data_IF_846527987756
#
_entry.id   IF_846527987756
#
_cell.length_a   1.000
_cell.length_b   1.000
_cell.length_c   1.000
_cell.angle_alpha   90.00
_cell.angle_beta   90.00
_cell.angle_gamma   90.00
#
_symmetry.space_group_name_H-M   'P 1'
#
loop_
_entity.id
_entity.type
_entity.pdbx_description
1 polymer ?
#
# COMPACT_ATOMS: atom_id res chain seq x y z
N UNK A 1 -6.89 -14.69 -5.89
CA UNK A 1 -7.82 -13.50 -5.38
C UNK A 1 -7.94 -13.71 -4.14
N UNK A 2 -7.74 -13.21 -3.12
CA UNK A 2 -7.48 -13.42 -1.51
C UNK A 2 -8.80 -12.59 -0.80
N UNK A 3 -8.96 -11.28 -1.24
CA UNK A 3 -10.06 -10.79 -1.87
C UNK A 3 -11.51 -11.07 -1.13
N UNK A 4 -12.40 -10.92 -0.22
CA UNK A 4 -13.17 -11.11 -0.17
C UNK A 4 -14.55 -10.27 -1.07
N UNK A 5 -15.52 -10.25 -1.59
CA UNK A 5 -16.51 -8.95 -1.97
C UNK A 5 -16.59 -8.21 -1.55
N UNK A 6 -16.68 -8.20 0.00
CA UNK A 6 -16.82 -6.87 1.30
C UNK A 6 -15.44 -6.22 0.91
N UNK A 7 -14.02 -6.64 0.66
CA UNK A 7 -13.27 -6.26 0.59
C UNK A 7 -13.06 -5.07 -1.00
N UNK A 8 -13.55 -6.44 -1.83
CA UNK A 8 -13.69 -5.38 -3.28
C UNK A 8 -14.24 -4.47 -3.27
N UNK A 9 -15.12 -4.42 -2.62
CA UNK A 9 -16.67 -3.41 -2.77
C UNK A 9 -15.84 -2.26 -1.52
N UNK A 10 -15.23 -2.17 -1.08
CA UNK A 10 -14.33 -1.19 0.05
C UNK A 10 -13.62 -0.54 -0.83
N UNK A 11 -13.05 -1.39 -1.35
CA UNK A 11 -11.63 -0.82 -2.27
C UNK A 11 -12.06 -0.22 -3.62
N UNK A 12 -13.14 -0.36 -4.41
CA UNK A 12 -13.65 0.22 -5.44
C UNK A 12 -14.55 1.67 -4.63
N UNK A 13 -15.30 1.81 -3.53
CA UNK A 13 -15.98 2.43 -2.73
C UNK A 13 -14.33 3.92 -2.95
N UNK A 14 -13.50 3.08 -2.47
CA UNK A 14 -12.32 4.08 -2.14
C UNK A 14 -11.79 4.81 -3.28
N UNK A 15 -11.51 3.87 -4.05
CA UNK A 15 -11.17 4.47 -5.92
C UNK A 15 -12.11 5.21 -6.36
N UNK A 16 -13.06 5.05 -6.26
CA UNK A 16 -14.37 6.26 -6.64
C UNK A 16 -14.29 7.03 -6.28
N UNK A 17 -14.76 7.39 -4.85
CA UNK A 17 -14.19 8.39 -3.99
C UNK A 17 -13.22 9.64 -4.31
N UNK A 18 -11.58 8.38 -4.40
CA UNK A 18 -10.70 9.14 -4.79
C UNK A 18 -10.91 9.85 -6.45
N UNK A 19 -10.65 9.28 -7.36
CA UNK A 19 -11.29 9.94 -8.90
C UNK A 19 -12.21 11.26 -8.31
N UNK A 20 -13.38 11.25 -7.32
CA UNK A 20 -14.79 12.24 -7.51
C UNK A 20 -13.85 13.46 -6.82
N UNK A 21 -12.73 13.41 -5.62
CA UNK A 21 -12.05 14.47 -5.22
C UNK A 21 -11.20 14.62 -5.96
N UNK A 22 -10.21 13.95 -7.22
CA UNK A 22 -9.36 14.64 -7.61
C UNK A 22 -9.42 16.19 -8.70
N UNK A 23 -8.20 16.59 -8.37
CA UNK A 23 -8.43 17.88 -9.15
C UNK A 23 -9.00 17.87 -10.45
N UNK A 24 -9.03 19.00 -11.01
CA UNK A 24 -8.88 19.07 -12.56
C UNK A 24 -8.06 18.69 -13.55
N UNK A 25 -6.51 18.41 -12.99
CA UNK A 25 -5.28 18.69 -13.29
C UNK A 25 -5.12 17.32 -13.19
N UNK A 26 -4.93 16.78 -11.97
CA UNK A 26 -5.13 15.30 -12.00
C UNK A 26 -5.53 14.28 -12.74
N UNK A 27 -6.84 14.50 -13.10
CA UNK A 27 -8.10 13.75 -13.64
C UNK A 27 -7.26 13.80 -14.97
N UNK A 28 -6.90 14.74 -15.90
CA UNK A 28 -6.47 14.70 -17.13
C UNK A 28 -5.25 14.34 -16.83
N UNK A 29 -4.32 14.50 -16.12
CA UNK A 29 -3.02 13.93 -16.18
C UNK A 29 -2.84 12.14 -15.84
N UNK A 30 -3.83 11.74 -15.11
CA UNK A 30 -4.35 10.16 -14.95
C UNK A 30 -5.18 9.64 -15.96
N UNK A 31 -5.70 10.46 -16.89
CA UNK A 31 -6.81 10.12 -18.08
C UNK A 31 -8.33 9.66 -17.20
N UNK A 32 -8.40 9.95 -15.84
CA UNK A 32 -9.56 9.73 -14.81
C UNK A 32 -10.74 9.78 -15.94
N UNK A 33 -11.45 8.42 -15.48
CA UNK A 33 -11.78 7.49 -15.20
C UNK A 33 -10.99 6.42 -15.72
N UNK A 34 -11.05 6.75 -17.46
CA UNK A 34 -10.99 5.59 -18.32
C UNK A 34 -9.62 4.76 -18.67
N UNK A 35 -8.54 5.58 -17.55
CA UNK A 35 -7.09 4.73 -17.14
C UNK A 35 -7.22 4.21 -16.25
N UNK A 36 -8.32 4.29 -15.39
CA UNK A 36 -8.20 3.62 -13.75
C UNK A 36 -8.28 2.28 -14.01
N UNK A 37 -8.02 1.74 -12.69
CA UNK A 37 -8.31 0.22 -12.33
C UNK A 37 -9.57 0.05 -11.67
N UNK A 38 -10.10 -0.76 -11.96
CA UNK A 38 -10.88 -1.33 -10.90
C UNK A 38 -10.32 -2.15 -9.48
N UNK A 39 -11.53 -2.01 -8.58
CA UNK A 39 -10.21 -3.08 -7.37
C UNK A 39 -10.35 -4.26 -7.80
N UNK A 40 -11.28 -5.32 -8.65
CA UNK A 40 -10.16 -6.65 -8.87
C UNK A 40 -9.35 -6.58 -9.80
N UNK A 41 -9.38 -5.59 -10.96
CA UNK A 41 -8.45 -5.35 -11.53
C UNK A 41 -6.84 -5.13 -10.81
N UNK A 42 -7.03 -3.82 -9.76
CA UNK A 42 -5.63 -3.76 -9.19
C UNK A 42 -5.28 -4.66 -7.84
N UNK A 43 -6.46 -5.65 -7.48
CA UNK A 43 -6.16 -6.81 -6.65
C UNK A 43 -5.04 -7.62 -7.42
N UNK A 44 -5.43 -8.15 -8.96
CA UNK A 44 -4.57 -8.57 -9.72
C UNK A 44 -3.44 -8.40 -10.34
N UNK A 45 -3.24 -6.90 -10.58
CA UNK A 45 -1.95 -6.48 -10.88
C UNK A 45 -0.99 -6.43 -9.26
N UNK A 46 -1.61 -6.53 -8.40
CA UNK A 46 -0.43 -6.29 -6.96
C UNK A 46 -0.61 -7.38 -6.39
N UNK A 47 -0.40 -9.00 -6.89
CA UNK A 47 -0.18 -10.05 -6.31
C UNK A 47 1.37 -10.15 -6.01
N UNK A 48 1.83 -11.03 -5.22
CA UNK A 48 2.92 -11.71 -4.74
C UNK A 48 3.64 -10.36 -4.09
N UNK A 49 4.93 -10.13 -4.13
CA UNK A 49 6.23 -9.39 -3.52
C UNK A 49 6.48 -8.10 -4.54
N UNK A 50 6.06 -6.99 -3.77
CA UNK A 50 6.46 -5.40 -4.48
C UNK A 50 7.37 -5.11 -4.01
N UNK A 51 7.94 -4.24 -4.72
CA UNK A 51 9.05 -2.81 -4.14
C UNK A 51 8.24 -1.53 -4.60
N UNK A 52 8.07 -1.21 -3.30
CA UNK A 52 6.98 0.19 -3.54
C UNK A 52 8.12 1.46 -3.14
N UNK A 53 7.76 2.83 -2.93
CA UNK A 53 8.30 4.11 -2.78
C UNK A 53 7.83 4.25 -1.39
N UNK A 54 7.71 4.13 -0.02
CA UNK A 54 6.89 4.43 0.89
C UNK A 54 7.96 5.92 1.86
N UNK A 55 6.90 6.85 1.53
CA UNK A 55 7.54 8.28 2.05
C UNK A 55 6.54 8.19 3.57
N UNK A 56 7.71 8.95 4.43
CA UNK A 56 7.45 9.11 5.71
C UNK A 56 7.94 10.56 6.30
N UNK A 57 7.42 11.01 7.76
CA UNK A 57 7.97 11.98 7.52
C UNK A 57 8.31 12.59 8.95
N UNK A 58 10.14 13.07 9.21
CA UNK A 58 10.65 12.91 10.53
C UNK A 58 10.29 14.19 11.56
N UNK A 59 10.54 14.60 12.62
CA UNK A 59 9.90 14.98 13.59
C UNK A 59 9.63 17.04 13.10
N UNK A 60 10.95 17.06 12.04
CA UNK A 60 11.00 19.09 11.32
C UNK A 60 9.87 18.91 10.79
N UNK A 61 8.88 17.87 10.16
CA UNK A 61 8.44 17.86 8.89
C UNK A 61 9.61 17.73 7.16
N UNK A 62 10.39 17.33 7.66
CA UNK A 62 11.24 16.56 6.63
C UNK A 62 10.58 15.59 5.98
N UNK A 63 10.11 15.52 4.54
CA UNK A 63 9.96 14.29 3.43
C UNK A 63 11.43 13.20 3.55
N UNK A 64 10.64 11.76 3.94
CA UNK A 64 11.45 10.76 3.50
C UNK A 64 10.91 9.77 3.08
N UNK A 65 11.73 9.57 1.72
CA UNK A 65 11.26 7.96 1.16
C UNK A 65 12.32 7.19 0.82
N UNK A 66 12.05 5.96 0.50
CA UNK A 66 12.56 4.46 0.42
C UNK A 66 12.05 3.25 -0.51
N UNK A 67 12.65 3.23 -1.12
CA UNK A 67 12.42 1.37 -1.76
C UNK A 67 12.13 0.61 -0.50
N UNK A 68 10.70 -0.13 -0.68
CA UNK A 68 10.64 -1.29 0.14
C UNK A 68 9.84 -1.90 0.19
N UNK A 69 10.34 -3.51 0.18
CA UNK A 69 9.54 -4.51 0.10
C UNK A 69 8.22 -4.33 0.08
N UNK A 70 6.71 -4.72 -0.29
CA UNK A 70 5.24 -5.00 0.01
C UNK A 70 4.73 -5.81 -0.26
N UNK A 71 3.68 -6.29 -0.09
CA UNK A 71 2.34 -6.94 -0.37
C UNK A 71 1.16 -6.15 -0.42
N UNK A 72 0.26 -6.45 -1.03
CA UNK A 72 -1.35 -6.31 -1.15
C UNK A 72 -2.59 -7.23 -0.68
N UNK A 73 -3.02 -7.02 0.14
CA UNK A 73 -4.18 -7.87 0.67
C UNK A 73 -5.09 -7.51 1.48
N UNK A 74 -6.50 -7.60 0.92
CA UNK A 74 -7.37 -7.01 1.34
C UNK A 74 -7.62 -5.87 1.04
N UNK A 75 -7.04 -4.95 -0.16
CA UNK A 75 -7.41 -3.84 0.21
C UNK A 75 -6.03 -2.95 0.15
N UNK A 76 -5.37 -3.16 1.07
CA UNK A 76 -4.22 -2.27 1.79
C UNK A 76 -2.64 -3.13 1.50
N UNK A 77 -1.70 -2.11 1.80
CA UNK A 77 -0.61 -2.52 1.50
C UNK A 77 -0.05 -3.02 2.77
N UNK A 78 1.13 -3.91 3.11
CA UNK A 78 1.63 -4.19 4.37
C UNK A 78 3.19 -4.17 3.73
N UNK A 79 4.08 -3.05 4.56
CA UNK A 79 5.73 -3.32 4.79
C UNK A 79 5.87 -3.84 5.49
N UNK A 80 6.61 -5.06 5.67
CA UNK A 80 7.10 -5.96 6.75
C UNK A 80 8.90 -4.78 7.07
N UNK A 81 8.74 -5.06 8.31
CA UNK A 81 9.80 -4.27 9.32
C UNK A 81 10.14 -4.81 10.23
N UNK A 82 11.27 -4.06 11.20
CA UNK A 82 11.29 -4.23 12.75
C UNK A 82 10.73 -2.85 13.61
N UNK A 83 10.14 -2.64 14.84
CA UNK A 83 9.81 -1.96 15.07
C UNK A 83 10.68 -0.72 15.37
N UNK A 84 12.02 -0.67 15.60
CA UNK A 84 13.34 0.08 15.51
C UNK A 84 13.76 0.70 14.63
N UNK A 85 13.11 0.08 13.30
CA UNK A 85 13.70 1.03 11.84
C UNK A 85 13.50 2.63 12.07
N UNK A 86 13.77 3.22 11.28
CA UNK A 86 13.69 4.53 11.47
C UNK A 86 12.45 4.67 10.68
N UNK A 87 11.82 4.03 9.96
CA UNK A 87 10.81 4.66 9.29
C UNK A 87 9.75 4.00 10.24
N UNK A 88 9.22 2.88 11.56
CA UNK A 88 8.37 2.59 11.83
C UNK A 88 8.33 3.16 13.20
N UNK A 89 9.33 3.96 13.76
CA UNK A 89 9.80 5.30 14.45
C UNK A 89 9.31 6.60 13.58
N UNK A 90 9.29 6.91 12.71
CA UNK A 90 8.72 7.99 11.98
C UNK A 90 6.83 7.76 12.18
N UNK A 91 6.42 6.83 11.90
CA UNK A 91 4.85 6.42 11.54
C UNK A 91 4.41 5.96 13.03
N UNK A 92 4.63 5.85 13.88
CA UNK A 92 4.96 5.52 15.20
C UNK A 92 4.33 7.18 15.43
N UNK A 93 4.87 7.90 15.60
CA UNK A 93 4.71 9.44 15.98
C UNK A 93 4.19 9.84 15.23
N UNK A 94 4.25 9.89 13.82
CA UNK A 94 3.43 10.56 12.66
C UNK A 94 3.10 9.23 11.59
N UNK A 95 1.98 8.97 11.73
CA UNK A 95 1.37 7.58 10.99
C UNK A 95 0.98 7.83 9.55
N UNK A 96 1.22 9.45 9.05
CA UNK A 96 0.71 10.10 7.88
C UNK A 96 1.74 9.30 7.08
N UNK A 97 1.12 8.59 5.83
CA UNK A 97 2.26 8.25 4.94
C UNK A 97 1.38 8.38 3.69
N UNK A 98 3.22 8.55 2.46
CA UNK A 98 2.52 8.19 0.94
C UNK A 98 2.93 6.63 0.61
N UNK A 99 2.73 6.32 -0.36
CA UNK A 99 3.18 4.65 -0.97
C UNK A 99 3.04 5.16 -2.35
N UNK A 100 3.80 4.56 -3.08
CA UNK A 100 3.73 4.25 -5.09
C UNK A 100 4.21 3.39 -5.71
N UNK A 101 3.37 2.61 -6.05
CA UNK A 101 4.13 1.27 -7.01
C UNK A 101 3.80 2.00 -7.86
N UNK A 102 5.07 1.37 -9.06
CA UNK A 102 5.30 1.59 -10.45
C UNK A 102 5.48 0.73 -11.36
N UNK A 103 5.04 0.34 -12.69
CA UNK A 103 5.68 -0.69 -13.66
C UNK A 103 6.40 0.12 -14.85
N UNK A 104 6.98 0.97 -14.72
CA UNK A 104 7.42 1.91 -15.49
C UNK A 104 6.99 3.13 -15.94
N UNK A 105 6.46 2.66 -17.19
CA UNK A 105 5.01 3.78 -17.69
C UNK A 105 3.75 2.84 -17.75
N UNK A 106 3.56 1.59 -17.19
CA UNK A 106 2.29 1.14 -17.93
C UNK A 106 1.54 1.05 -16.54
N UNK A 107 1.90 1.25 -15.70
CA UNK A 107 0.95 1.35 -14.41
C UNK A 107 1.63 2.11 -13.21
N UNK A 108 0.94 3.04 -12.65
CA UNK A 108 0.98 3.56 -11.53
C UNK A 108 -0.35 3.60 -10.48
N UNK A 109 0.33 3.41 -9.56
CA UNK A 109 -0.45 3.30 -8.11
C UNK A 109 0.13 4.27 -6.92
N UNK A 110 -0.48 5.04 -6.54
CA UNK A 110 -0.35 5.79 -5.40
C UNK A 110 -1.42 6.02 -4.63
N UNK A 111 -0.75 6.13 -3.29
CA UNK A 111 -1.83 5.65 -2.28
C UNK A 111 -1.18 6.63 -0.94
N UNK A 112 -2.54 7.85 -0.20
CA UNK A 112 -1.84 8.14 1.00
C UNK A 112 -2.50 7.85 1.72
N UNK A 113 -2.67 7.88 3.54
CA UNK A 113 -3.26 7.52 4.62
C UNK A 113 -2.58 7.80 5.48
N UNK A 114 -3.01 6.60 6.39
CA UNK A 114 -2.44 6.47 7.63
C UNK A 114 -1.82 5.05 8.21
N UNK A 115 -0.88 4.93 8.65
CA UNK A 115 -0.06 3.72 8.51
C UNK A 115 -0.64 3.42 10.49
N UNK A 116 -1.14 1.87 10.39
CA UNK A 116 -1.56 1.27 11.38
C UNK A 116 -0.33 0.30 11.93
N UNK A 117 0.38 -0.07 13.02
CA UNK A 117 1.56 -1.10 13.15
C UNK A 117 0.79 -2.44 14.00
N UNK A 118 0.61 -3.44 12.73
CA UNK A 118 0.47 -4.40 13.23
C UNK A 118 1.49 -5.60 13.81
N UNK A 119 1.47 -6.10 15.02
CA UNK A 119 2.19 -6.38 16.37
C UNK A 119 1.83 -7.81 16.60
N UNK A 120 2.34 -8.77 17.26
CA UNK A 120 2.31 -9.79 18.05
C UNK A 120 1.77 -9.25 19.37
N UNK A 121 0.53 -9.42 19.83
CA UNK A 121 -0.28 -11.04 19.25
C UNK A 121 -1.23 -10.51 18.50
N UNK A 122 -1.52 -9.16 17.94
CA UNK A 122 -2.45 -9.44 17.08
C UNK A 122 -2.96 -10.39 16.08
N UNK A 123 -4.23 -10.55 16.33
CA UNK A 123 -5.01 -11.97 15.28
C UNK A 123 -4.18 -12.00 13.96
N UNK A 124 -4.08 -10.41 13.20
CA UNK A 124 -3.94 -10.46 11.99
C UNK A 124 -2.78 -10.70 11.42
N UNK A 125 -1.21 -10.83 12.62
CA UNK A 125 0.09 -11.34 12.62
C UNK A 125 0.39 -12.12 12.02
N UNK A 126 -0.14 -13.32 12.04
CA UNK A 126 0.06 -14.77 11.48
C UNK A 126 -0.33 -14.67 10.04
N UNK A 127 -1.84 -14.15 9.73
CA UNK A 127 -1.93 -14.13 8.27
C UNK A 127 -1.07 -13.31 7.59
N UNK A 128 -0.35 -12.20 7.73
CA UNK A 128 0.92 -11.49 7.64
C UNK A 128 1.58 -12.23 7.69
N UNK A 129 2.19 -13.11 8.26
CA UNK A 129 3.69 -13.84 8.30
C UNK A 129 3.46 -14.53 7.49
N UNK A 130 2.18 -15.69 6.98
CA UNK A 130 2.19 -16.57 6.11
C UNK A 130 1.64 -16.06 4.84
N UNK A 131 1.46 -15.02 4.17
CA UNK A 131 1.78 -13.81 3.21
C UNK A 131 2.79 -13.52 2.70
N UNK A 132 3.40 -12.98 3.95
CA UNK A 132 4.73 -12.77 3.89
C UNK A 132 5.72 -13.94 2.80
N UNK A 133 5.69 -15.29 3.77
CA UNK A 133 6.37 -16.69 3.50
C UNK A 133 5.66 -17.20 1.75
N UNK A 134 4.91 -16.75 1.25
CA UNK A 134 4.39 -17.28 0.28
C UNK A 134 4.60 -16.32 -0.60
N UNK A 135 5.13 -15.21 -0.37
CA UNK A 135 5.81 -14.01 -1.50
C UNK A 135 7.43 -14.25 -1.41
N UNK A 136 7.73 -15.23 -1.15
CA UNK A 136 9.31 -16.00 -0.83
C UNK A 136 10.29 -15.30 0.35
N UNK A 137 9.63 -14.27 0.90
CA UNK A 137 10.20 -13.93 1.84
C UNK A 137 10.45 -14.28 3.11
N UNK A 138 11.28 -14.19 3.97
CA UNK A 138 11.67 -14.72 4.89
C UNK A 138 10.85 -14.30 6.35
N UNK A 139 10.29 -14.78 7.76
CA UNK A 139 9.59 -14.22 8.27
C UNK A 139 10.53 -12.98 9.04
N UNK A 140 9.27 -12.02 9.27
CA UNK A 140 10.01 -11.00 10.23
C UNK A 140 10.66 -10.82 11.28
N UNK A 141 9.89 -11.85 11.67
CA UNK A 141 10.51 -12.16 13.33
C UNK A 141 12.34 -12.94 13.44
N UNK A 142 12.83 -13.20 12.02
CA UNK A 142 14.16 -13.16 12.11
C UNK A 142 14.87 -12.06 12.05
N UNK A 143 14.46 -10.96 11.75
CA UNK A 143 15.30 -9.73 11.94
C UNK A 143 16.01 -9.06 12.30
N UNK A 144 16.25 -9.86 13.78
CA UNK A 144 16.97 -9.56 14.75
C UNK A 144 16.06 -7.99 15.50
N UNK A 145 15.28 -8.53 15.54
CA UNK A 145 14.67 -7.11 16.44
C UNK A 145 12.34 -7.41 16.27
N UNK A 146 11.70 -6.71 16.83
CA UNK A 146 10.47 -6.68 16.94
C UNK A 146 9.85 -6.51 15.44
N UNK A 147 9.48 -7.91 15.18
CA UNK A 147 9.22 -8.05 14.12
C UNK A 147 7.94 -7.46 13.57
N UNK A 148 7.35 -6.44 12.65
CA UNK A 148 6.29 -5.79 12.94
C UNK A 148 5.59 -5.96 10.75
N UNK A 149 4.41 -5.12 10.74
CA UNK A 149 3.70 -4.82 9.77
C UNK A 149 3.51 -3.53 9.66
N UNK A 150 3.67 -2.89 8.95
CA UNK A 150 3.08 -1.57 8.38
C UNK A 150 1.93 -1.14 7.80
N UNK A 151 0.87 -1.29 7.73
CA UNK A 151 -0.14 -1.12 7.03
C UNK A 151 -0.68 -0.61 6.73
N UNK A 152 -0.71 0.26 5.48
CA UNK A 152 -1.03 2.03 4.86
C UNK A 152 -2.72 1.93 4.78
N UNK A 153 -3.50 2.56 5.85
CA UNK A 153 -5.00 2.59 5.89
C UNK A 153 -5.16 4.11 4.89
N UNK A 154 -5.55 3.58 3.32
CA UNK A 154 -5.31 4.61 2.45
C UNK A 154 -6.83 5.74 2.65
N UNK A 155 -6.61 6.55 2.08
CA UNK A 155 -7.88 7.71 2.87
C UNK A 155 -7.87 8.84 1.11
N UNK A 156 -7.17 8.19 0.19
CA UNK A 156 -6.71 8.23 -1.08
C UNK A 156 -5.81 7.45 -1.81
N UNK A 157 -6.78 6.76 -3.40
CA UNK A 157 -5.55 5.55 -3.66
C UNK A 157 -6.31 6.28 -5.60
N UNK A 158 -4.91 6.68 -5.80
CA UNK A 158 -4.70 6.23 -7.35
C UNK A 158 -4.46 5.31 -8.26
N UNK A 159 -5.10 5.00 -9.23
CA UNK A 159 -4.31 4.39 -10.53
C UNK A 159 -4.31 4.61 -11.43
N UNK A 160 -3.35 4.67 -12.48
CA UNK A 160 -3.10 4.56 -13.84
C UNK A 160 -2.76 3.24 -14.43
N UNK A 161 -3.37 3.23 -15.75
CA UNK A 161 -2.82 2.22 -16.34
C UNK A 161 -2.73 2.49 -18.33
N UNK A 162 -2.00 2.26 -19.04
CA UNK A 162 -1.38 2.57 -19.94
C UNK A 162 -2.35 2.10 -21.11
N UNK A 163 -2.35 0.82 -20.90
CA UNK A 163 -4.19 0.09 -22.54
C UNK A 163 -4.79 -0.29 -21.15
N UNK A 164 -6.02 0.53 -20.87
CA UNK A 164 -7.06 -0.08 -19.94
C UNK A 164 -7.29 -1.37 -20.42
N UNK A 165 -7.40 -2.68 -19.94
CA UNK A 165 -8.09 -3.65 -20.51
C UNK A 165 -9.22 -3.21 -20.65
N UNK A 166 -10.11 -3.50 -21.59
CA UNK A 166 -11.50 -4.07 -21.60
C UNK A 166 -12.57 -5.01 -20.72
#
# INVERSE_FOLDING_TARGET
MRESEQDLERLQALIDASIDKASPFLRRSFQMPEHSLSAAQLCARLEGSLTVGLATVTARGEPRVAPIDAFFLRGAFFVPTVAESVRARHLAARPGASLTYYEGKDLAVIAHGRVEIVRQPDQEFEELEATQRACGHVSVLSWGGEGVYLRLVANALFTFVREPRG
#
